data_IF_238659071231
#
_entry.id   IF_238659071231
#
_cell.length_a   1.000
_cell.length_b   1.000
_cell.length_c   1.000
_cell.angle_alpha   90.00
_cell.angle_beta   90.00
_cell.angle_gamma   90.00
#
_symmetry.space_group_name_H-M   'P 1'
#
loop_
_entity.id
_entity.type
_entity.pdbx_description
1 polymer ?
#
# COMPACT_ATOMS: atom_id res chain seq x y z
N UNK A 1 -30.40 -33.71 -15.54
CA UNK A 1 -30.65 -32.55 -16.06
C UNK A 1 -30.38 -32.16 -17.15
N UNK A 2 -30.70 -31.64 -18.25
CA UNK A 2 -30.10 -30.57 -19.63
C UNK A 2 -30.20 -28.77 -19.41
N UNK A 3 -29.96 -28.43 -18.62
CA UNK A 3 -30.03 -26.90 -18.69
C UNK A 3 -29.31 -26.12 -20.08
N UNK A 4 -30.09 -25.53 -20.18
CA UNK A 4 -29.71 -24.52 -21.70
C UNK A 4 -29.51 -23.08 -21.58
N UNK A 5 -28.66 -22.37 -22.10
CA UNK A 5 -27.90 -21.76 -22.15
C UNK A 5 -28.69 -20.43 -22.47
N UNK A 6 -28.66 -19.20 -22.08
CA UNK A 6 -29.86 -17.77 -22.41
C UNK A 6 -31.13 -18.23 -21.53
N UNK A 7 -31.32 -18.80 -20.85
CA UNK A 7 -32.63 -19.18 -20.06
C UNK A 7 -33.02 -17.84 -19.15
N UNK A 8 -31.65 -17.32 -18.27
CA UNK A 8 -31.30 -16.70 -17.59
C UNK A 8 -31.47 -16.90 -16.18
N UNK A 9 -31.15 -17.91 -16.19
CA UNK A 9 -31.34 -19.07 -14.66
C UNK A 9 -29.85 -19.72 -14.92
N UNK A 10 -28.95 -20.07 -14.14
CA UNK A 10 -27.75 -20.19 -14.09
C UNK A 10 -27.74 -21.75 -13.42
N UNK A 11 -28.10 -23.33 -13.86
CA UNK A 11 -28.62 -24.42 -13.42
C UNK A 11 -27.77 -25.51 -14.05
N UNK A 12 -28.93 -26.60 -13.85
CA UNK A 12 -27.78 -27.50 -13.76
C UNK A 12 -27.12 -28.29 -14.82
N UNK A 13 -25.74 -28.27 -14.60
CA UNK A 13 -24.47 -28.65 -15.67
C UNK A 13 -24.42 -27.38 -16.68
N UNK A 14 -24.73 -26.35 -16.23
CA UNK A 14 -23.99 -24.55 -16.79
C UNK A 14 -23.29 -24.51 -15.65
N UNK A 15 -22.50 -23.68 -16.31
CA UNK A 15 -21.01 -22.97 -15.16
C UNK A 15 -21.06 -21.61 -16.35
N UNK A 16 -19.68 -20.90 -15.56
CA UNK A 16 -19.42 -20.36 -16.08
C UNK A 16 -18.13 -19.93 -17.40
N UNK A 17 -17.48 -20.93 -17.45
CA UNK A 17 -16.74 -21.80 -19.04
C UNK A 17 -17.63 -21.59 -19.94
N UNK A 18 -19.27 -23.04 -19.80
CA UNK A 18 -20.03 -23.32 -21.11
C UNK A 18 -21.41 -22.40 -20.79
N UNK A 19 -21.67 -21.47 -20.33
CA UNK A 19 -23.12 -20.64 -20.35
C UNK A 19 -22.94 -19.41 -19.23
N UNK A 20 -21.79 -18.22 -19.56
CA UNK A 20 -21.41 -16.95 -18.66
C UNK A 20 -22.88 -16.23 -19.03
N UNK A 21 -23.65 -16.35 -20.18
CA UNK A 21 -24.51 -15.48 -20.16
C UNK A 21 -25.92 -15.88 -19.18
N UNK A 22 -26.11 -16.94 -18.44
CA UNK A 22 -27.02 -17.28 -17.28
C UNK A 22 -26.07 -17.02 -15.80
N UNK A 23 -24.72 -17.68 -15.84
CA UNK A 23 -23.84 -17.93 -14.60
C UNK A 23 -23.36 -16.46 -14.35
N UNK A 24 -22.77 -16.02 -15.21
CA UNK A 24 -22.08 -13.94 -15.22
C UNK A 24 -20.44 -14.91 -15.37
N UNK A 25 -19.36 -14.29 -15.87
CA UNK A 25 -18.05 -14.66 -15.57
C UNK A 25 -16.89 -14.84 -14.76
N UNK A 26 -16.56 -15.90 -14.22
CA UNK A 26 -15.22 -15.46 -13.62
C UNK A 26 -14.21 -15.61 -13.77
N UNK A 27 -13.18 -15.28 -13.71
CA UNK A 27 -11.71 -15.55 -13.89
C UNK A 27 -11.48 -17.11 -13.35
N UNK A 28 -10.90 -17.73 -14.45
CA UNK A 28 -9.79 -19.48 -13.82
C UNK A 28 -11.15 -20.38 -14.33
N UNK A 29 -11.60 -19.99 -14.79
CA UNK A 29 -12.58 -21.42 -15.19
C UNK A 29 -12.76 -22.04 -16.15
N UNK A 30 -11.40 -21.47 -16.93
CA UNK A 30 -10.79 -21.90 -18.45
C UNK A 30 -10.97 -21.58 -19.54
N UNK A 31 -12.27 -20.63 -19.71
CA UNK A 31 -12.38 -20.29 -21.03
C UNK A 31 -12.60 -18.70 -21.17
N UNK A 32 -11.83 -17.73 -21.30
CA UNK A 32 -12.02 -15.99 -21.86
C UNK A 32 -13.48 -16.12 -22.54
N UNK A 33 -14.91 -15.77 -21.97
CA UNK A 33 -15.60 -15.17 -22.05
C UNK A 33 -16.17 -14.29 -21.63
N UNK A 34 -17.38 -13.86 -21.85
CA UNK A 34 -18.25 -12.71 -21.13
C UNK A 34 -17.60 -11.56 -20.39
N UNK A 35 -16.80 -10.68 -21.17
CA UNK A 35 -16.11 -9.66 -20.81
C UNK A 35 -14.45 -9.58 -19.97
N UNK A 36 -13.84 -11.06 -19.94
CA UNK A 36 -13.02 -11.30 -19.78
C UNK A 36 -12.05 -10.83 -20.95
N UNK A 37 -10.90 -9.78 -20.84
CA UNK A 37 -9.86 -9.50 -21.28
C UNK A 37 -7.95 -9.77 -20.97
N UNK A 38 -7.18 -9.79 -21.68
CA UNK A 38 -6.04 -10.22 -21.24
C UNK A 38 -5.66 -9.35 -19.88
N UNK A 39 -6.32 -8.28 -19.70
CA UNK A 39 -5.93 -7.52 -18.29
C UNK A 39 -6.68 -7.84 -17.59
N UNK A 40 -7.96 -7.90 -17.37
CA UNK A 40 -8.54 -8.49 -15.82
C UNK A 40 -9.14 -9.85 -15.82
N UNK A 41 -8.43 -10.67 -16.76
CA UNK A 41 -8.33 -12.73 -16.93
C UNK A 41 -7.35 -13.02 -17.91
N UNK A 42 -6.42 -12.75 -17.64
CA UNK A 42 -5.52 -12.91 -17.96
C UNK A 42 -5.10 -14.84 -17.90
N UNK A 43 -5.74 -15.83 -17.17
CA UNK A 43 -5.31 -17.29 -16.83
C UNK A 43 -6.32 -17.72 -17.54
N UNK A 44 -7.24 -16.95 -18.36
CA UNK A 44 -7.91 -17.89 -19.14
C UNK A 44 -7.92 -17.50 -20.08
N UNK A 45 -7.71 -15.71 -20.42
CA UNK A 45 -7.39 -14.93 -21.93
C UNK A 45 -5.92 -15.26 -22.48
N UNK A 46 -5.05 -15.56 -21.56
CA UNK A 46 -3.42 -15.33 -21.85
C UNK A 46 -3.17 -14.14 -22.04
N UNK A 47 -1.94 -13.76 -22.04
CA UNK A 47 -1.05 -12.04 -22.32
C UNK A 47 -1.13 -12.16 -23.59
N UNK A 48 -1.05 -10.66 -24.49
CA UNK A 48 -1.22 -10.14 -25.43
C UNK A 48 -0.14 -9.18 -25.33
N UNK A 49 0.44 -8.64 -26.06
CA UNK A 49 1.79 -7.63 -26.11
C UNK A 49 1.38 -6.24 -26.90
N UNK A 50 0.80 -5.58 -26.81
CA UNK A 50 -0.03 -4.19 -26.85
C UNK A 50 -1.16 -3.93 -26.26
N UNK A 51 -1.97 -4.81 -25.47
CA UNK A 51 -3.26 -4.87 -25.03
C UNK A 51 -3.63 -3.60 -23.54
N UNK A 52 -2.14 -2.89 -23.28
CA UNK A 52 -2.49 -1.95 -22.51
C UNK A 52 -2.00 -2.68 -20.82
N UNK A 53 -1.77 -3.48 -21.05
CA UNK A 53 -1.48 -4.31 -19.68
C UNK A 53 0.08 -5.00 -19.60
N UNK A 54 0.40 -4.94 -18.05
CA UNK A 54 1.41 -5.71 -18.25
C UNK A 54 1.32 -7.17 -17.01
N UNK A 55 0.84 -8.16 -17.42
CA UNK A 55 0.43 -9.15 -16.63
C UNK A 55 1.04 -10.58 -17.13
N UNK A 56 0.86 -11.53 -16.42
CA UNK A 56 1.32 -13.02 -16.78
C UNK A 56 2.43 -13.46 -16.66
N UNK A 57 3.00 -13.38 -17.75
CA UNK A 57 4.54 -14.30 -18.22
C UNK A 57 5.21 -12.67 -19.57
N UNK A 58 4.33 -11.38 -18.97
CA UNK A 58 5.02 -10.57 -19.84
C UNK A 58 6.18 -9.43 -18.49
N UNK A 59 7.51 -9.02 -19.44
CA UNK A 59 8.07 -8.43 -18.87
C UNK A 59 8.79 -7.17 -19.98
N UNK A 60 9.23 -6.27 -19.40
CA UNK A 60 10.02 -5.53 -20.36
C UNK A 60 10.35 -6.18 -21.36
N UNK A 61 11.18 -7.24 -21.22
CA UNK A 61 12.32 -7.90 -22.30
C UNK A 61 11.16 -8.60 -23.14
N UNK A 62 10.38 -8.85 -22.81
CA UNK A 62 9.17 -9.88 -23.49
C UNK A 62 8.42 -8.88 -24.34
N UNK A 63 7.81 -7.91 -23.76
CA UNK A 63 6.69 -6.82 -23.64
C UNK A 63 7.15 -5.87 -23.41
N UNK A 64 7.90 -5.12 -24.37
CA UNK A 64 7.94 -3.56 -23.95
C UNK A 64 7.14 -2.41 -24.00
N UNK A 65 5.95 -2.90 -25.16
CA UNK A 65 5.26 -1.69 -25.45
C UNK A 65 4.18 -1.61 -24.19
N UNK A 66 4.44 -2.67 -23.24
CA UNK A 66 2.82 -2.47 -21.89
C UNK A 66 3.49 -2.26 -20.56
N UNK A 67 4.69 -3.61 -20.84
CA UNK A 67 5.67 -3.54 -19.59
C UNK A 67 6.81 -2.23 -19.13
N UNK A 68 7.17 -1.13 -19.84
CA UNK A 68 7.34 0.00 -20.04
C UNK A 68 7.29 0.84 -18.58
N UNK A 69 8.34 0.57 -18.08
CA UNK A 69 8.10 1.91 -16.28
C UNK A 69 7.80 2.73 -17.18
N UNK A 70 6.57 3.03 -16.92
CA UNK A 70 6.17 5.07 -16.63
C UNK A 70 7.02 4.88 -15.41
N UNK A 71 8.08 5.89 -15.20
CA UNK A 71 8.32 6.86 -13.66
C UNK A 71 7.69 7.68 -13.46
N UNK A 72 6.78 7.29 -12.48
CA UNK A 72 6.10 8.64 -11.75
C UNK A 72 6.82 8.95 -10.58
N UNK A 73 7.07 9.89 -10.30
CA UNK A 73 8.17 10.17 -8.75
C UNK A 73 6.77 10.89 -8.24
N UNK A 74 6.60 10.40 -6.46
CA UNK A 74 5.34 10.76 -5.81
C UNK A 74 6.65 11.71 -4.78
N UNK A 75 6.00 13.00 -4.16
CA UNK A 75 6.01 13.14 -3.53
C UNK A 75 4.64 13.69 -2.26
N UNK A 76 5.09 13.85 -0.61
CA UNK A 76 4.26 14.62 0.10
C UNK A 76 4.64 15.38 1.13
N UNK A 77 4.30 16.67 1.36
CA UNK A 77 4.99 17.04 2.48
C UNK A 77 4.20 17.61 3.53
N UNK A 78 3.28 16.67 3.63
CA UNK A 78 1.83 17.10 4.95
C UNK A 78 2.04 18.02 5.27
N UNK A 79 1.55 19.43 4.48
CA UNK A 79 1.16 20.51 4.51
C UNK A 79 -0.13 21.18 4.62
N UNK A 80 -0.72 20.08 4.50
CA UNK A 80 -2.22 19.46 4.61
C UNK A 80 -2.73 18.35 4.50
N UNK A 81 -3.99 17.60 5.01
CA UNK A 81 -4.81 16.66 4.72
C UNK A 81 -4.10 16.03 3.04
N UNK A 82 -3.29 14.99 3.02
CA UNK A 82 -3.04 14.27 1.77
C UNK A 82 -4.02 13.47 1.02
N UNK A 83 -4.16 13.45 -0.34
CA UNK A 83 -4.90 12.65 -0.95
C UNK A 83 -4.59 11.46 -1.02
N UNK A 84 -5.53 10.82 -1.19
CA UNK A 84 -4.84 9.07 -0.92
C UNK A 84 -4.38 8.26 0.28
N UNK A 85 -3.96 8.88 1.14
CA UNK A 85 -2.88 8.36 2.56
C UNK A 85 -4.70 8.01 3.19
N UNK A 86 -4.02 6.86 3.87
CA UNK A 86 -5.12 6.46 4.79
C UNK A 86 -4.93 6.42 6.25
N UNK A 87 -5.40 6.90 7.45
CA UNK A 87 -5.25 6.82 9.21
C UNK A 87 -6.29 5.37 9.12
N UNK A 88 -5.59 4.98 10.07
CA UNK A 88 -6.17 3.78 11.05
C UNK A 88 -6.03 4.03 12.28
N UNK A 89 -7.16 4.06 12.94
CA UNK A 89 -7.20 4.17 14.82
C UNK A 89 -7.27 2.48 15.10
N UNK A 90 -6.28 2.19 15.24
CA UNK A 90 -6.03 0.87 15.80
C UNK A 90 -6.18 0.10 17.17
N UNK A 91 -5.79 1.13 17.85
CA UNK A 91 -5.66 1.37 19.05
C UNK A 91 -7.42 0.95 19.68
N UNK A 92 -7.48 0.78 21.23
CA UNK A 92 -8.35 1.23 21.95
C UNK A 92 -9.28 2.72 21.72
N UNK A 93 -10.67 2.00 21.80
CA UNK A 93 -11.32 3.48 20.81
C UNK A 93 -11.58 5.02 21.34
N UNK A 94 -10.35 5.88 21.04
CA UNK A 94 -10.15 6.87 21.99
C UNK A 94 -10.08 8.14 20.52
N UNK A 95 -9.66 7.76 19.50
CA UNK A 95 -9.29 9.18 18.42
C UNK A 95 -8.35 9.64 18.67
N UNK A 96 -6.84 9.10 18.97
CA UNK A 96 -5.70 9.31 19.15
C UNK A 96 -5.03 8.62 18.15
N UNK A 97 -5.14 9.16 16.79
CA UNK A 97 -4.47 8.95 15.88
C UNK A 97 -3.84 9.71 15.07
N UNK A 98 -3.12 9.13 14.19
CA UNK A 98 -2.12 10.13 13.00
C UNK A 98 -3.11 11.68 12.71
N UNK A 99 -2.80 12.35 12.86
CA UNK A 99 -3.14 13.83 12.24
C UNK A 99 -2.11 14.78 11.46
N UNK A 100 -2.58 15.37 10.83
CA UNK A 100 -1.51 16.63 10.14
C UNK A 100 -2.23 17.91 10.09
N UNK A 101 -0.87 18.75 11.05
CA UNK A 101 -0.58 19.84 11.40
C UNK A 101 0.52 20.22 12.03
N UNK A 102 0.81 21.19 13.14
CA UNK A 102 2.05 21.74 13.27
C UNK A 102 2.29 20.52 14.39
N UNK A 103 2.22 19.19 15.00
CA UNK A 103 2.73 18.50 15.98
C UNK A 103 2.41 19.15 16.99
N UNK A 104 2.76 18.02 18.26
CA UNK A 104 3.30 18.13 19.57
C UNK A 104 5.42 18.66 19.11
N UNK A 105 5.96 19.83 20.11
CA UNK A 105 7.23 19.67 19.56
C UNK A 105 7.73 20.67 17.88
N UNK A 106 8.37 19.62 17.34
CA UNK A 106 8.33 20.12 16.17
C UNK A 106 8.43 19.55 14.92
N UNK A 107 7.83 20.11 13.49
CA UNK A 107 8.00 19.43 12.51
C UNK A 107 9.27 19.86 11.44
N UNK A 108 9.90 19.45 10.41
CA UNK A 108 10.56 20.00 9.84
C UNK A 108 9.95 21.03 9.29
N UNK A 109 8.90 21.15 8.31
CA UNK A 109 8.85 21.86 7.17
C UNK A 109 7.35 23.17 7.02
N UNK A 110 7.13 23.07 8.64
CA UNK A 110 5.96 23.30 9.28
C UNK A 110 4.95 22.92 9.81
N UNK A 111 4.80 21.93 8.67
CA UNK A 111 3.59 21.07 9.15
C UNK A 111 4.38 19.85 8.73
N UNK A 112 2.97 18.47 9.62
CA UNK A 112 3.74 17.41 9.52
C UNK A 112 2.77 16.26 9.88
N UNK A 113 3.02 14.92 9.38
CA UNK A 113 1.90 13.55 10.08
C UNK A 113 2.84 13.44 11.16
N UNK A 114 1.54 13.33 12.73
CA UNK A 114 2.41 13.07 13.89
C UNK A 114 1.55 12.24 14.34
N UNK A 115 1.58 11.41 15.18
CA UNK A 115 1.19 11.09 16.55
C UNK A 115 1.75 11.27 17.62
N UNK A 116 0.58 11.56 18.56
CA UNK A 116 1.27 11.60 19.82
C UNK A 116 0.44 11.20 21.09
N UNK A 117 1.17 10.13 22.17
CA UNK A 117 0.69 9.53 22.95
C UNK A 117 0.33 10.63 24.33
N UNK A 118 0.83 11.49 24.66
CA UNK A 118 0.72 12.28 25.71
C UNK A 118 -0.83 13.29 25.89
N UNK A 119 -1.07 13.84 24.26
CA UNK A 119 -1.89 15.08 24.14
C UNK A 119 -3.42 13.74 24.47
N UNK A 120 -3.63 12.59 24.62
CA UNK A 120 -4.56 11.78 24.99
C UNK A 120 -4.55 11.21 26.52
N UNK A 121 -3.75 11.12 26.82
CA UNK A 121 -3.91 10.45 28.44
C UNK A 121 -3.13 8.99 28.68
N UNK A 122 -3.01 8.29 29.89
CA UNK A 122 -2.90 7.13 30.32
C UNK A 122 -4.14 6.53 30.42
N UNK A 123 -3.66 5.42 29.83
CA UNK A 123 -4.22 4.02 30.21
C UNK A 123 -5.31 3.34 28.73
N UNK A 124 -5.06 3.61 27.77
CA UNK A 124 -5.48 3.21 26.59
C UNK A 124 -4.25 2.93 25.64
N UNK A 125 -4.00 1.79 25.29
CA UNK A 125 -2.91 1.29 24.31
C UNK A 125 -3.29 2.25 23.15
N UNK A 126 -2.07 2.84 22.43
CA UNK A 126 -2.13 3.64 20.98
C UNK A 126 -1.38 2.95 20.22
N UNK A 127 -2.38 2.77 19.62
CA UNK A 127 -1.67 1.39 17.97
C UNK A 127 -2.09 1.76 16.47
N UNK A 128 -1.22 3.02 16.31
CA UNK A 128 -1.73 3.96 15.17
C UNK A 128 -1.19 3.71 13.79
N UNK A 129 -1.57 3.57 12.90
CA UNK A 129 -1.52 3.06 11.23
C UNK A 129 -1.97 4.39 10.49
N UNK A 130 -0.81 5.07 9.66
CA UNK A 130 -0.77 5.35 8.49
C UNK A 130 -0.24 5.20 7.14
N UNK A 131 -1.03 5.08 6.08
CA UNK A 131 -0.94 4.38 4.90
C UNK A 131 -0.49 5.57 3.80
N UNK A 132 0.36 5.16 3.02
CA UNK A 132 0.69 6.00 1.73
C UNK A 132 -0.64 5.23 0.77
N UNK A 133 -0.65 6.14 -0.27
CA UNK A 133 -1.57 5.50 -1.50
C UNK A 133 -0.61 4.87 -1.80
N UNK A 134 -1.49 3.51 -3.03
CA UNK A 134 -0.82 2.36 -3.58
C UNK A 134 0.27 3.15 -5.04
N UNK A 135 0.91 2.78 -4.99
CA UNK A 135 1.72 3.21 -6.72
C UNK A 135 2.04 2.58 -6.99
N UNK A 136 1.65 2.46 -8.50
CA UNK A 136 1.92 1.86 -9.84
C UNK A 136 3.42 1.75 -9.82
N UNK A 137 4.28 0.72 -10.27
CA UNK A 137 5.29 -0.07 -10.61
C UNK A 137 5.22 -0.53 -11.83
N UNK A 138 3.83 -0.51 -12.25
CA UNK A 138 4.02 -1.72 -13.73
C UNK A 138 5.30 -1.42 -14.65
N UNK A 139 6.38 -2.39 -15.05
CA UNK A 139 7.33 -2.25 -15.85
C UNK A 139 8.60 -1.62 -15.39
N UNK A 140 8.60 -1.21 -14.18
CA UNK A 140 10.15 -0.62 -13.09
C UNK A 140 10.55 -1.56 -12.30
N UNK A 141 11.93 -1.19 -12.85
CA UNK A 141 12.95 -1.95 -12.20
C UNK A 141 14.10 -1.63 -10.83
N UNK A 142 13.19 -0.32 -10.83
CA UNK A 142 14.19 0.49 -9.57
C UNK A 142 13.65 1.45 -9.00
N UNK A 143 13.31 1.42 -7.35
CA UNK A 143 12.69 2.51 -7.51
C UNK A 143 13.42 2.72 -5.69
N UNK A 144 13.52 4.16 -5.14
CA UNK A 144 14.12 4.66 -3.85
C UNK A 144 13.02 5.42 -2.97
N UNK A 145 12.62 4.98 -1.18
CA UNK A 145 11.85 5.77 -0.98
C UNK A 145 12.08 6.43 0.34
N UNK A 146 11.85 7.28 0.24
CA UNK A 146 12.42 8.44 1.38
C UNK A 146 11.76 9.27 2.03
N UNK A 147 12.15 9.79 3.30
CA UNK A 147 10.96 10.41 4.12
C UNK A 147 12.23 11.04 5.62
N UNK A 148 11.51 12.39 6.02
CA UNK A 148 11.87 12.82 7.26
C UNK A 148 11.38 12.90 8.40
N UNK A 149 12.03 12.08 9.32
CA UNK A 149 11.11 11.58 10.77
C UNK A 149 11.95 12.21 11.77
N UNK A 150 10.67 12.38 12.96
CA UNK A 150 11.60 12.56 14.19
C UNK A 150 10.40 11.42 15.51
N UNK A 151 11.14 10.53 15.72
CA UNK A 151 10.65 9.55 16.79
C UNK A 151 11.08 9.96 18.05
N UNK A 152 10.32 10.44 19.22
CA UNK A 152 10.84 10.69 20.83
C UNK A 152 10.12 9.90 21.38
N UNK A 153 11.11 8.75 21.97
CA UNK A 153 10.88 7.58 22.04
C UNK A 153 10.99 7.67 23.65
N UNK A 154 10.11 7.05 24.92
CA UNK A 154 10.63 6.86 26.42
C UNK A 154 11.31 5.64 26.69
N UNK A 155 11.81 4.79 25.25
CA UNK A 155 13.04 3.65 25.61
C UNK A 155 12.50 2.78 26.44
N UNK A 156 10.88 2.40 26.84
CA UNK A 156 10.14 1.95 27.84
C UNK A 156 8.95 0.96 26.91
N UNK A 157 9.01 0.32 25.83
CA UNK A 157 7.67 -0.69 25.18
C UNK A 157 7.69 0.04 23.97
N UNK A 158 7.32 1.21 23.76
CA UNK A 158 6.90 1.93 22.55
C UNK A 158 8.07 1.47 21.62
N UNK A 159 7.44 1.77 19.81
CA UNK A 159 8.44 1.52 19.38
C UNK A 159 7.44 2.24 17.84
N UNK A 160 8.12 2.54 16.96
CA UNK A 160 8.00 2.92 15.65
C UNK A 160 8.49 1.52 14.61
N UNK A 161 7.43 1.95 13.31
CA UNK A 161 7.74 0.86 12.37
C UNK A 161 7.50 1.77 10.85
N UNK A 162 8.74 1.55 9.85
CA UNK A 162 8.23 1.50 8.68
C UNK A 162 8.35 0.21 7.83
N UNK A 163 7.13 -0.06 7.16
CA UNK A 163 7.12 -1.24 6.51
C UNK A 163 6.21 -1.08 4.82
N UNK A 164 6.64 -1.79 4.27
CA UNK A 164 6.54 -2.47 2.36
C UNK A 164 5.29 -3.02 2.17
N UNK A 165 4.31 -3.04 1.18
CA UNK A 165 3.82 -4.64 0.99
C UNK A 165 3.35 -3.87 -0.74
N UNK A 166 3.56 -5.18 -1.33
CA UNK A 166 3.23 -5.20 -2.47
C UNK A 166 1.72 -5.92 -2.91
N UNK A 167 1.25 -7.23 -1.64
CA UNK A 167 0.23 -8.01 -2.60
C UNK A 167 -0.65 -7.83 -1.46
N UNK A 168 -1.09 -6.74 -0.97
CA UNK A 168 -2.24 -6.86 0.31
C UNK A 168 -2.00 -7.92 1.13
N UNK A 169 -1.02 -8.88 1.26
CA UNK A 169 -1.43 -10.11 2.27
C UNK A 169 -0.16 -10.04 3.42
N UNK A 170 0.55 -8.86 3.18
CA UNK A 170 1.99 -9.07 4.05
C UNK A 170 2.92 -7.57 4.13
N UNK A 171 2.89 -7.15 5.47
CA UNK A 171 3.69 -6.33 5.21
C UNK A 171 5.38 -6.73 5.73
N UNK A 172 6.52 -5.70 4.28
CA UNK A 172 7.67 -6.40 5.24
C UNK A 172 8.71 -5.33 5.94
N UNK A 173 8.99 -5.24 7.35
CA UNK A 173 9.10 -3.74 8.13
C UNK A 173 10.95 -3.84 7.23
N UNK A 174 11.11 -2.29 7.29
CA UNK A 174 12.25 -2.08 6.25
C UNK A 174 13.01 -1.83 7.69
N UNK A 175 12.27 -1.06 8.85
CA UNK A 175 13.06 -0.12 10.02
C UNK A 175 11.99 -0.50 11.16
N UNK A 176 12.65 -0.99 12.06
CA UNK A 176 11.48 -0.41 13.56
C UNK A 176 12.73 0.17 14.33
N UNK A 177 12.36 1.46 14.86
CA UNK A 177 12.50 2.58 15.95
C UNK A 177 12.00 2.11 17.45
N UNK A 178 13.21 1.56 18.80
CA UNK A 178 12.73 1.46 19.78
C UNK A 178 13.40 2.49 20.64
N UNK A 179 14.26 3.43 20.32
CA UNK A 179 14.65 4.24 20.66
C UNK A 179 14.57 6.04 19.98
N UNK A 180 15.08 7.04 20.57
CA UNK A 180 15.27 8.35 20.01
C UNK A 180 15.58 8.17 18.73
N UNK A 181 15.19 8.95 17.66
CA UNK A 181 15.54 9.01 16.06
C UNK A 181 15.20 10.68 15.97
N UNK A 182 16.76 11.56 16.70
CA UNK A 182 16.24 12.69 16.81
C UNK A 182 17.27 13.40 16.45
N UNK A 183 16.94 15.11 15.64
CA UNK A 183 16.15 15.15 15.26
C UNK A 183 16.56 15.76 13.35
N UNK A 184 15.18 15.19 12.53
CA UNK A 184 15.57 15.58 11.48
C UNK A 184 16.62 14.06 10.48
N UNK A 185 16.35 12.78 10.99
CA UNK A 185 16.82 11.56 10.44
C UNK A 185 16.08 11.81 9.04
N UNK A 186 16.92 11.59 8.11
CA UNK A 186 16.18 11.27 6.71
C UNK A 186 16.88 9.94 6.43
N UNK A 187 15.64 9.39 6.57
CA UNK A 187 15.50 7.82 6.04
C UNK A 187 15.34 7.30 5.07
N UNK A 188 16.19 6.62 3.82
CA UNK A 188 16.27 5.94 2.47
C UNK A 188 16.29 4.67 1.98
N UNK A 189 15.74 4.06 1.56
CA UNK A 189 15.34 2.54 1.39
C UNK A 189 15.38 2.61 -0.26
N UNK A 190 16.63 1.49 -0.84
CA UNK A 190 16.60 0.99 -2.19
C UNK A 190 15.33 -0.21 -1.56
N UNK A 191 14.14 0.34 -2.47
CA UNK A 191 12.99 -1.13 -3.21
C UNK A 191 13.36 -2.01 -3.54
N UNK A 192 14.36 -1.36 -4.73
CA UNK A 192 14.25 -2.36 -6.08
C UNK A 192 13.79 -3.58 -6.08
N UNK A 193 14.37 -4.57 -4.80
CA UNK A 193 14.09 -6.10 -4.63
C UNK A 193 12.54 -6.60 -4.70
N UNK A 194 11.75 -5.55 -4.15
CA UNK A 194 10.22 -5.35 -4.16
C UNK A 194 9.48 -5.30 -5.61
N UNK A 195 10.05 -4.82 -6.18
CA UNK A 195 9.43 -4.29 -7.68
C UNK A 195 9.37 -6.03 -8.68
N UNK A 196 10.09 -6.61 -8.40
CA UNK A 196 10.07 -7.99 -9.11
C UNK A 196 9.10 -8.47 -8.87
N UNK A 197 8.14 -8.38 -10.24
CA UNK A 197 6.38 -8.87 -10.08
C UNK A 197 5.74 -8.73 -9.08
N UNK A 198 5.88 -7.34 -8.77
CA UNK A 198 4.93 -6.62 -8.16
C UNK A 198 4.24 -5.53 -9.33
N UNK A 199 3.15 -5.34 -9.51
CA UNK A 199 2.06 -4.28 -10.13
C UNK A 199 1.89 -2.55 -9.20
N UNK A 200 2.34 -2.65 -7.97
CA UNK A 200 1.86 -1.91 -7.19
C UNK A 200 2.97 -1.68 -5.87
N UNK A 201 3.46 -0.48 -5.31
CA UNK A 201 3.81 -0.57 -4.17
C UNK A 201 3.10 0.15 -2.76
N UNK A 202 2.97 0.36 -1.39
CA UNK A 202 2.75 0.50 -0.83
C UNK A 202 3.38 0.88 0.45
N UNK A 203 3.37 1.61 1.45
CA UNK A 203 4.39 1.82 2.32
C UNK A 203 3.47 2.09 3.91
N UNK A 204 3.74 1.52 4.95
CA UNK A 204 3.19 1.80 6.13
C UNK A 204 4.10 2.75 7.80
N UNK A 205 3.29 3.44 8.26
CA UNK A 205 3.68 3.93 9.02
C UNK A 205 3.05 3.75 10.28
N UNK A 206 3.33 2.88 11.24
CA UNK A 206 3.36 2.10 12.49
C UNK A 206 3.45 2.62 13.86
N UNK A 207 2.82 3.23 14.93
CA UNK A 207 3.26 3.15 16.29
C UNK A 207 2.62 2.69 17.00
N UNK A 208 3.05 2.36 18.15
CA UNK A 208 2.71 1.91 19.58
C UNK A 208 3.10 2.19 20.54
N UNK A 209 2.54 2.76 21.41
CA UNK A 209 3.03 2.55 22.70
C UNK A 209 2.79 2.06 24.44
N UNK A 210 2.80 0.70 23.46
CA UNK A 210 3.02 -0.64 24.47
C UNK A 210 1.75 -0.55 25.89
N UNK A 211 0.71 0.47 25.86
CA UNK A 211 -0.10 0.48 26.77
C UNK A 211 0.62 1.40 28.00
N UNK A 212 1.61 2.11 27.66
CA UNK A 212 2.50 2.99 28.39
C UNK A 212 2.71 4.47 28.02
N UNK A 213 2.72 5.47 29.05
CA UNK A 213 2.63 6.65 28.62
C UNK A 213 4.21 6.62 27.63
N UNK A 214 4.03 7.28 26.57
CA UNK A 214 4.96 7.24 25.33
C UNK A 214 4.95 8.88 24.99
N UNK A 215 5.38 9.23 23.73
CA UNK A 215 6.03 10.36 23.71
C UNK A 215 4.93 10.68 22.15
N UNK A 216 5.91 10.97 20.90
CA UNK A 216 5.34 11.25 19.75
C UNK A 216 6.25 10.51 18.59
N UNK A 217 5.91 10.49 17.52
CA UNK A 217 6.14 10.10 16.36
C UNK A 217 5.87 11.13 14.97
N UNK A 218 6.93 11.77 14.35
CA UNK A 218 6.51 12.91 12.89
C UNK A 218 6.94 12.32 12.20
N UNK A 219 6.57 12.43 10.97
CA UNK A 219 7.06 11.97 9.58
C UNK A 219 6.76 13.21 8.58
N UNK A 220 7.48 13.93 8.15
CA UNK A 220 7.42 15.06 6.98
C UNK A 220 8.43 14.42 5.49
N UNK A 221 8.21 15.44 4.54
CA UNK A 221 8.84 15.24 3.24
C UNK A 221 8.89 13.45 2.53
N UNK A 222 7.98 13.07 2.38
CA UNK A 222 7.94 12.08 1.72
C UNK A 222 7.87 12.13 0.11
N UNK A 223 8.99 11.04 0.09
CA UNK A 223 9.60 10.57 -1.72
C UNK A 223 9.29 9.33 -2.05
N UNK A 224 8.71 9.43 -3.18
CA UNK A 224 9.32 7.68 -3.85
C UNK A 224 9.63 8.54 -5.42
N UNK A 225 10.85 7.57 -5.63
CA UNK A 225 11.83 7.98 -6.59
C UNK A 225 11.37 6.48 -7.07
N UNK A 226 11.30 6.50 -8.74
CA UNK A 226 10.44 5.39 -9.91
C UNK A 226 11.51 5.23 -10.87
N UNK A 227 12.55 3.97 -11.46
CA UNK A 227 13.62 4.54 -12.34
C UNK A 227 13.47 3.23 -13.28
#
# INVERSE_FOLDING_TARGET
>A
CEGTCNDSTCECGETTANCWEDCGTSCGDGTCNGGEDTCNCWEDCGTDCGDGCCNGSEDFGSCPADCNCIPSNHSEEFSSAPAGWTVIDGGESTGDTWAIGTGPGYCYSGSCAFVDSDTWGDGTRLAETLFSPQYNLNGCSAATVGFIHYYNSIESGDYAEFAVQTDLMSWTVLQTWTSDAYPDVTESYDISAYLAGASWVQFRWYYDDDDTWAWYWHVDNFTLSIF
#
